data_IF_485989232549
#
_entry.id   IF_485989232549
#
_cell.length_a   1.000
_cell.length_b   1.000
_cell.length_c   1.000
_cell.angle_alpha   90.00
_cell.angle_beta   90.00
_cell.angle_gamma   90.00
#
_symmetry.space_group_name_H-M   'P 1'
#
loop_
_entity.id
_entity.type
_entity.pdbx_description
1 polymer ?
#
# COMPACT_ATOMS: atom_id res chain seq x y z
N UNK A 1 9.20 -12.64 6.44
CA UNK A 1 10.67 -12.62 6.32
C UNK A 1 11.15 -14.03 6.43
N UNK A 2 10.60 -15.66 6.42
CA UNK A 2 11.61 -16.77 6.45
C UNK A 2 11.44 -16.73 4.79
N UNK A 3 10.29 -16.34 3.95
CA UNK A 3 9.88 -17.26 2.88
C UNK A 3 10.56 -16.60 1.83
N UNK A 4 11.02 -15.06 1.97
CA UNK A 4 11.19 -14.34 1.17
C UNK A 4 12.08 -12.65 1.31
N UNK A 5 13.02 -12.50 0.46
CA UNK A 5 14.51 -11.60 0.40
C UNK A 5 13.71 -10.50 1.28
N UNK A 6 14.76 -9.91 2.46
CA UNK A 6 14.09 -8.96 3.13
C UNK A 6 14.05 -7.30 2.37
N UNK A 7 14.38 -7.63 1.25
CA UNK A 7 15.01 -6.45 0.64
C UNK A 7 13.61 -6.01 -0.12
N UNK A 8 12.99 -7.23 -0.99
CA UNK A 8 11.75 -6.95 -1.25
C UNK A 8 10.48 -6.97 -0.54
N UNK A 9 10.25 -7.36 1.07
CA UNK A 9 9.34 -7.16 1.96
C UNK A 9 8.22 -6.05 1.28
N UNK A 10 8.74 -4.51 1.57
CA UNK A 10 7.92 -3.60 1.23
C UNK A 10 7.04 -3.84 0.07
N UNK A 11 7.83 -4.25 -1.56
CA UNK A 11 6.72 -4.33 -2.45
C UNK A 11 6.19 -5.25 -2.23
N UNK A 12 6.56 -6.73 -1.66
CA UNK A 12 5.53 -7.67 -1.77
C UNK A 12 4.80 -7.66 -0.91
N UNK A 13 5.03 -6.90 0.32
CA UNK A 13 3.76 -6.40 1.08
C UNK A 13 2.47 -5.42 0.70
N UNK A 14 3.10 -4.38 0.04
CA UNK A 14 2.05 -3.75 -0.68
C UNK A 14 1.26 -3.77 -1.94
N UNK A 15 1.89 -5.79 -2.77
CA UNK A 15 1.24 -6.15 -3.83
C UNK A 15 0.37 -6.85 -2.78
N UNK A 16 0.50 -7.32 -1.58
CA UNK A 16 -0.39 -8.25 -0.73
C UNK A 16 -1.79 -7.48 -0.50
N UNK A 17 -1.29 -6.10 0.08
CA UNK A 17 -2.11 -5.11 0.63
C UNK A 17 -2.91 -4.87 -0.95
N UNK A 18 -2.17 -4.56 -2.32
CA UNK A 18 -3.26 -3.90 -3.07
C UNK A 18 -4.11 -5.29 -3.73
N UNK A 19 -3.65 -6.53 -3.39
CA UNK A 19 -5.15 -7.91 -3.79
C UNK A 19 -6.08 -7.85 -2.91
N UNK A 20 -5.70 -7.57 -1.60
CA UNK A 20 -6.99 -7.73 -0.40
C UNK A 20 -7.29 -6.62 -0.93
N UNK A 21 -7.10 -4.74 -1.25
CA UNK A 21 -7.66 -3.64 -1.39
C UNK A 21 -8.98 -4.52 -2.21
N UNK A 22 -8.51 -4.98 -3.60
CA UNK A 22 -9.24 -4.82 -4.93
C UNK A 22 -10.04 -6.27 -4.21
N UNK A 23 -10.07 -6.64 -3.83
CA UNK A 23 -11.14 -8.23 -3.46
C UNK A 23 -12.60 -7.57 -2.57
N UNK A 24 -12.00 -6.30 -1.54
CA UNK A 24 -12.63 -5.88 -0.64
C UNK A 24 -13.34 -4.91 -1.61
N UNK A 25 -12.87 -3.82 -2.50
CA UNK A 25 -13.87 -2.89 -3.27
C UNK A 25 -14.98 -3.69 -4.06
N UNK A 26 -14.29 -4.96 -4.63
CA UNK A 26 -15.30 -5.32 -5.64
C UNK A 26 -16.40 -6.70 -4.71
N UNK A 27 -16.07 -6.85 -3.32
CA UNK A 27 -17.42 -7.01 -2.77
C UNK A 27 -18.05 -6.28 -2.31
N UNK A 28 -17.69 -4.89 -2.28
CA UNK A 28 -18.40 -3.50 -1.61
C UNK A 28 -19.28 -2.48 -2.67
N UNK A 29 -18.88 -3.09 -3.81
CA UNK A 29 -19.53 -2.38 -5.61
C UNK A 29 -18.58 -1.28 -5.50
N UNK A 30 -17.40 -1.09 -5.27
CA UNK A 30 -16.48 0.04 -5.16
C UNK A 30 -15.63 -0.06 -6.69
N UNK A 31 -15.92 1.43 -7.46
CA UNK A 31 -15.49 1.34 -9.05
C UNK A 31 -13.93 1.77 -8.81
N UNK A 32 -12.80 1.60 -7.75
CA UNK A 32 -11.55 2.26 -7.82
C UNK A 32 -11.20 2.23 -5.97
N UNK A 33 -9.43 1.58 -6.57
CA UNK A 33 -9.04 2.51 -5.75
C UNK A 33 -8.11 3.37 -5.59
N UNK A 34 -8.12 3.86 -4.41
CA UNK A 34 -7.51 5.47 -4.16
C UNK A 34 -6.27 5.46 -3.09
N UNK A 35 -4.90 5.67 -3.67
CA UNK A 35 -3.68 6.02 -2.61
C UNK A 35 -3.18 7.38 -2.85
N UNK A 36 -2.60 7.59 -1.54
CA UNK A 36 -2.02 8.94 -1.32
C UNK A 36 -0.35 8.93 -1.74
N UNK A 37 -0.37 7.95 -2.42
CA UNK A 37 1.44 8.01 -3.10
C UNK A 37 1.61 9.09 -3.82
N UNK A 38 3.28 9.42 -4.11
CA UNK A 38 3.28 10.66 -4.34
C UNK A 38 4.79 10.14 -5.31
N UNK A 39 5.14 10.93 -6.22
CA UNK A 39 6.11 10.10 -6.88
C UNK A 39 7.79 10.69 -6.02
N UNK A 40 8.53 9.69 -6.26
CA UNK A 40 9.52 9.86 -5.60
C UNK A 40 9.76 10.42 -4.70
N UNK A 41 8.66 10.40 -3.58
CA UNK A 41 8.62 10.80 -2.38
C UNK A 41 9.58 9.99 -1.24
N UNK A 42 9.49 8.53 -1.38
CA UNK A 42 10.26 7.72 -0.83
C UNK A 42 10.48 6.36 -1.12
N UNK A 43 11.66 5.59 -1.28
CA UNK A 43 12.00 4.44 -1.92
C UNK A 43 10.48 3.50 -2.27
N UNK A 44 9.53 3.62 -1.86
CA UNK A 44 8.52 2.30 -2.73
C UNK A 44 7.53 3.33 -3.31
N UNK A 45 7.94 4.48 -3.28
CA UNK A 45 6.75 5.30 -4.60
C UNK A 45 7.74 5.59 -5.89
N UNK A 46 9.33 4.93 -6.14
CA UNK A 46 9.27 5.04 -7.36
C UNK A 46 8.50 4.55 -8.62
N UNK A 47 8.60 5.08 -9.71
CA UNK A 47 8.33 4.71 -10.66
C UNK A 47 8.07 3.43 -11.09
N UNK A 48 9.14 2.62 -10.87
CA UNK A 48 9.01 0.81 -10.79
C UNK A 48 8.52 0.41 -9.69
N UNK A 49 8.45 0.70 -8.27
CA UNK A 49 8.00 0.28 -7.46
C UNK A 49 6.65 0.85 -7.13
N UNK A 50 5.90 1.81 -8.14
CA UNK A 50 4.17 1.84 -8.01
C UNK A 50 4.11 1.04 -9.52
N UNK A 51 4.58 0.95 -10.46
CA UNK A 51 4.86 -0.55 -11.54
C UNK A 51 4.62 -1.77 -11.04
N UNK A 52 4.96 -1.97 -10.47
CA UNK A 52 5.43 -3.64 -9.92
C UNK A 52 4.22 -3.60 -8.52
N UNK A 53 3.71 -2.33 -7.80
CA UNK A 53 2.87 -2.34 -7.24
C UNK A 53 1.33 -2.84 -8.20
N UNK A 54 1.24 -1.81 -8.91
CA UNK A 54 -0.03 -1.99 -9.18
C UNK A 54 -0.49 -3.02 -10.16
N UNK A 55 0.84 -3.85 -10.55
CA UNK A 55 0.16 -4.49 -11.88
C UNK A 55 -0.26 -6.13 -10.59
N UNK A 56 -0.65 -6.31 -10.01
CA UNK A 56 -1.81 -7.17 -9.06
C UNK A 56 -3.00 -6.75 -9.51
N UNK A 57 -3.80 -5.22 -9.77
CA UNK A 57 -4.51 -4.83 -9.84
C UNK A 57 -5.09 -5.46 -11.36
N UNK A 58 -6.76 -6.25 -10.76
CA UNK A 58 -6.86 -7.05 -12.22
C UNK A 58 -7.95 -6.19 -13.04
N UNK A 59 -8.95 -5.61 -12.55
CA UNK A 59 -10.19 -4.98 -12.83
C UNK A 59 -10.39 -3.66 -12.07
N UNK A 60 -9.70 -3.12 -11.17
CA UNK A 60 -9.72 -1.73 -10.80
C UNK A 60 -8.66 -0.96 -11.32
N UNK A 61 -9.15 0.91 -11.77
CA UNK A 61 -8.65 1.68 -11.68
C UNK A 61 -7.91 1.90 -9.77
N UNK A 62 -6.54 2.45 -10.47
CA UNK A 62 -6.00 3.17 -8.66
C UNK A 62 -5.62 4.47 -9.10
N UNK A 63 -6.13 5.20 -8.46
CA UNK A 63 -5.84 6.63 -8.35
C UNK A 63 -5.07 7.01 -7.66
N UNK A 64 -4.21 8.14 -7.87
CA UNK A 64 -3.11 8.33 -6.96
C UNK A 64 -3.17 10.23 -7.10
N UNK A 65 -4.35 10.71 -6.11
CA UNK A 65 -4.48 12.37 -6.03
C UNK A 65 -3.11 13.30 -5.92
N UNK A 66 -1.97 12.60 -5.22
CA UNK A 66 -1.06 13.12 -5.00
C UNK A 66 0.41 13.02 -5.99
N UNK A 67 0.41 12.38 -6.93
CA UNK A 67 1.10 11.85 -7.23
C UNK A 67 2.26 12.73 -7.75
N UNK A 68 1.79 14.30 -8.30
CA UNK A 68 2.55 15.05 -8.49
C UNK A 68 2.54 16.37 -7.25
N UNK A 69 2.27 16.06 -6.57
CA UNK A 69 2.51 17.65 -5.18
C UNK A 69 3.66 16.79 -4.52
N UNK A 70 4.56 17.83 -4.23
CA UNK A 70 5.25 18.10 -3.04
C UNK A 70 5.15 17.90 -1.68
N UNK A 71 5.85 17.67 -0.85
CA UNK A 71 5.98 17.23 0.79
C UNK A 71 4.80 18.61 1.18
N UNK A 72 4.91 19.75 0.89
CA UNK A 72 4.11 21.12 1.45
C UNK A 72 3.36 21.04 1.00
N UNK A 73 3.07 21.24 0.07
CA UNK A 73 1.61 20.77 -0.59
C UNK A 73 0.74 19.95 -0.10
N UNK A 74 1.02 18.73 0.14
CA UNK A 74 0.40 17.77 1.18
C UNK A 74 0.35 18.39 2.88
N UNK A 75 1.63 18.81 2.88
CA UNK A 75 1.20 19.05 4.07
C UNK A 75 0.14 20.47 4.51
N UNK A 76 0.17 20.93 3.12
CA UNK A 76 -0.34 22.50 3.90
C UNK A 76 -2.20 21.97 3.25
N UNK A 77 -2.10 20.86 2.38
CA UNK A 77 -3.82 20.33 2.29
C UNK A 77 -3.96 19.42 3.58
N UNK A 78 -2.81 18.78 3.96
CA UNK A 78 -3.74 18.24 5.49
C UNK A 78 -3.58 19.05 6.44
N UNK A 79 -3.31 20.06 6.51
CA UNK A 79 -3.73 21.10 7.55
C UNK A 79 -5.08 21.90 7.70
N UNK A 80 -5.48 22.15 6.23
CA UNK A 80 -6.62 22.58 5.97
C UNK A 80 -7.81 21.59 5.82
N UNK A 81 -7.77 20.49 6.24
CA UNK A 81 -8.69 19.64 6.31
C UNK A 81 -8.55 18.99 7.63
N UNK A 82 -7.56 19.74 8.52
CA UNK A 82 -7.10 19.17 9.82
C UNK A 82 -7.20 17.77 10.36
N UNK A 83 -6.37 17.14 9.41
CA UNK A 83 -5.64 15.77 9.80
C UNK A 83 -4.58 15.84 9.86
N UNK A 84 -3.94 16.84 9.83
CA UNK A 84 -2.17 16.95 10.22
C UNK A 84 -1.72 16.66 11.16
N UNK A 85 -2.24 17.02 12.49
CA UNK A 85 -1.98 16.78 13.68
C UNK A 85 -2.16 15.79 13.75
N UNK A 86 -3.44 14.77 13.92
CA UNK A 86 -3.18 13.24 14.27
C UNK A 86 -2.83 12.90 13.27
N UNK A 87 -2.46 12.62 11.99
CA UNK A 87 -1.34 11.95 11.49
C UNK A 87 -0.11 12.18 11.66
N UNK A 88 0.45 12.81 12.11
CA UNK A 88 1.97 12.57 13.20
C UNK A 88 2.02 12.49 14.44
N UNK A 89 0.91 11.89 14.86
CA UNK A 89 1.65 11.23 16.58
C UNK A 89 2.02 9.84 16.09
N UNK A 90 3.08 9.78 17.34
CA UNK A 90 4.24 9.00 17.03
C UNK A 90 3.93 7.74 17.11
N UNK A 91 3.23 6.83 16.30
CA UNK A 91 2.69 5.69 16.19
C UNK A 91 3.39 5.24 14.68
N UNK A 92 4.10 3.70 15.45
CA UNK A 92 4.92 3.01 14.15
C UNK A 92 3.97 2.29 12.71
N UNK A 93 4.49 2.78 11.59
CA UNK A 93 3.73 2.34 10.29
C UNK A 93 4.22 0.88 10.02
N UNK A 94 3.68 0.26 9.30
CA UNK A 94 4.31 -0.75 8.22
C UNK A 94 5.77 -0.65 7.61
N UNK A 95 6.14 0.47 7.52
CA UNK A 95 6.91 1.07 6.54
C UNK A 95 8.12 0.85 7.19
N UNK A 96 7.64 1.41 8.58
CA UNK A 96 9.27 1.79 9.59
C UNK A 96 9.23 0.26 10.30
N UNK A 97 8.51 -0.40 10.87
CA UNK A 97 8.12 -1.52 11.29
C UNK A 97 9.03 -2.63 10.69
N UNK A 98 9.00 -2.78 9.49
CA UNK A 98 9.85 -3.38 8.64
C UNK A 98 10.81 -3.05 7.39
N UNK A 99 10.88 -1.70 7.61
CA UNK A 99 12.37 -1.51 6.93
C UNK A 99 13.59 -2.11 6.40
N UNK A 100 13.48 -2.76 5.77
CA UNK A 100 15.19 -3.30 5.52
C UNK A 100 15.79 -2.33 5.23
N UNK A 101 16.86 -3.20 5.80
CA UNK A 101 18.33 -1.68 5.64
C UNK A 101 18.72 -1.09 4.33
N UNK A 102 18.41 -2.36 3.17
CA UNK A 102 18.24 -1.10 1.74
C UNK A 102 16.96 -1.85 1.20
N UNK A 103 16.38 -0.90 0.98
CA UNK A 103 15.04 -1.39 0.42
C UNK A 103 15.39 -0.85 -1.38
N UNK A 104 14.88 -2.10 -2.39
CA UNK A 104 14.60 -1.79 -3.59
C UNK A 104 14.22 -0.85 -4.12
N UNK A 105 15.02 0.51 -4.13
CA UNK A 105 14.20 1.61 -4.97
C UNK A 105 13.70 1.36 -6.81
N UNK A 106 14.04 -0.19 -7.45
CA UNK A 106 13.83 -0.20 -9.09
C UNK A 106 13.28 -1.82 -8.60
N UNK A 107 12.63 -2.23 -8.07
CA UNK A 107 12.16 -4.03 -7.91
C UNK A 107 11.76 -4.18 -9.77
N UNK A 108 12.22 -5.34 -9.88
CA UNK A 108 11.77 -5.79 -11.10
C UNK A 108 10.28 -7.46 -11.23
N UNK A 109 9.33 -6.46 -12.23
CA UNK A 109 7.81 -7.87 -11.91
C UNK A 109 8.39 -9.35 -11.71
N UNK A 110 9.05 -9.59 -12.84
CA UNK A 110 9.66 -11.24 -12.89
C UNK A 110 10.51 -11.65 -11.87
N UNK A 111 11.40 -11.03 -10.73
CA UNK A 111 11.97 -10.98 -9.49
C UNK A 111 10.69 -11.48 -8.84
N UNK A 112 9.94 -10.24 -8.53
CA UNK A 112 9.02 -10.32 -7.45
C UNK A 112 8.03 -11.54 -7.26
N UNK A 113 7.85 -11.37 -8.23
CA UNK A 113 6.46 -12.87 -8.53
C UNK A 113 7.24 -13.84 -8.20
N UNK A 114 8.36 -14.31 -8.79
CA UNK A 114 9.05 -15.75 -8.15
C UNK A 114 9.72 -15.66 -6.84
N UNK A 115 9.79 -14.15 -5.89
CA UNK A 115 9.61 -14.47 -4.78
C UNK A 115 8.04 -14.64 -4.06
N UNK A 116 7.23 -14.24 -4.70
CA UNK A 116 5.93 -14.63 -4.21
C UNK A 116 5.29 -15.52 -4.09
N UNK A 117 5.61 -16.88 -5.36
CA UNK A 117 5.77 -18.31 -5.12
C UNK A 117 6.18 -19.38 -4.09
N UNK A 118 7.04 -18.49 -3.58
CA UNK A 118 7.10 -19.14 -2.01
C UNK A 118 6.14 -18.67 -0.62
N UNK A 119 5.25 -18.10 -1.25
CA UNK A 119 3.85 -17.59 -0.33
C UNK A 119 2.77 -18.54 -0.75
N UNK A 120 1.96 -19.05 0.31
CA UNK A 120 0.63 -19.71 0.00
C UNK A 120 -0.54 -18.29 0.17
N UNK A 121 -0.20 -17.87 -1.21
CA UNK A 121 -0.56 -16.26 -1.26
C UNK A 121 -2.35 -16.20 -1.16
N UNK A 122 -3.12 -17.13 -1.76
CA UNK A 122 -4.14 -17.55 -2.23
C UNK A 122 -5.14 -17.44 -0.35
N UNK A 123 -4.34 -18.32 0.54
CA UNK A 123 -4.56 -18.63 2.14
C UNK A 123 -4.28 -17.33 3.03
N UNK A 124 -3.48 -16.74 2.35
CA UNK A 124 -2.85 -15.90 3.18
C UNK A 124 -3.98 -14.59 3.19
N UNK A 125 -4.11 -14.48 2.18
CA UNK A 125 -5.55 -13.28 1.57
C UNK A 125 -6.88 -13.97 2.07
N UNK A 126 -7.37 -15.13 2.06
CA UNK A 126 -8.40 -15.56 2.19
C UNK A 126 -8.26 -15.72 3.86
N UNK A 127 -7.47 -15.87 4.82
CA UNK A 127 -7.35 -15.27 6.23
C UNK A 127 -7.59 -14.12 6.52
N UNK A 128 -6.65 -12.98 5.80
CA UNK A 128 -6.85 -11.77 5.87
C UNK A 128 -8.49 -11.52 5.73
N UNK A 129 -9.13 -11.39 4.83
CA UNK A 129 -10.66 -11.82 4.69
C UNK A 129 -11.22 -11.76 5.64
N UNK A 130 -11.11 -13.24 6.01
CA UNK A 130 -12.10 -13.74 7.37
C UNK A 130 -11.74 -13.33 8.97
N UNK A 131 -10.44 -12.35 8.77
CA UNK A 131 -10.57 -12.15 10.11
C UNK A 131 -11.39 -10.17 10.27
N UNK A 132 -11.64 -9.82 8.63
CA UNK A 132 -11.72 -8.26 8.72
C UNK A 132 -13.01 -7.84 9.43
N UNK A 133 -12.75 -6.93 10.08
CA UNK A 133 -13.41 -5.93 11.43
C UNK A 133 -13.94 -4.88 10.59
N UNK A 134 -15.80 -4.42 10.93
CA UNK A 134 -15.72 -3.67 10.19
C UNK A 134 -16.22 -2.50 11.01
N UNK A 135 -15.98 -1.14 11.29
CA UNK A 135 -15.83 0.00 12.05
C UNK A 135 -17.07 0.61 11.35
N UNK A 136 -18.21 1.20 11.89
CA UNK A 136 -19.08 2.36 11.24
C UNK A 136 -18.86 3.98 11.55
N UNK A 137 -18.18 4.66 11.30
CA UNK A 137 -17.88 6.13 11.59
C UNK A 137 -19.09 6.99 11.42
N UNK A 138 -19.40 7.61 12.24
CA UNK A 138 -20.86 8.53 12.04
C UNK A 138 -20.13 10.00 12.71
N UNK A 139 -20.71 10.72 11.79
CA UNK A 139 -20.52 12.57 12.95
C UNK A 139 -20.69 12.48 14.23
N UNK A 140 -20.85 11.62 15.21
CA UNK A 140 -21.97 11.47 16.76
C UNK A 140 -20.66 10.40 17.46
N UNK A 141 -19.57 9.99 16.85
CA UNK A 141 -18.70 9.24 17.02
C UNK A 141 -17.30 10.32 17.62
#
# INVERSE_FOLDING_TARGET
>A
HKQCPAEFMITIMRRIMMRISERFALLNDCGSLITGESLAQVASQTQESILVTNSVIEQLPVFRPLIGMDKEEIIKTAREIDTFDTSILPYEDCCTVFLPKNPVIKPKLDIIVKAEERLAMEELIAVAMQNTETVIITPEY
#
